data_IF_821548684036
#
_entry.id   IF_821548684036
#
_cell.length_a   1.000
_cell.length_b   1.000
_cell.length_c   1.000
_cell.angle_alpha   90.00
_cell.angle_beta   90.00
_cell.angle_gamma   90.00
#
_symmetry.space_group_name_H-M   'P 1'
#
loop_
_entity.id
_entity.type
_entity.pdbx_description
1 polymer ?
#
# COMPACT_ATOMS: atom_id res chain seq x y z
N UNK A 1 39.55 7.12 -4.82
CA UNK A 1 38.80 8.54 -4.75
C UNK A 1 37.26 8.34 -5.36
N UNK A 2 36.43 8.79 -4.25
CA UNK A 2 34.91 8.50 -4.14
C UNK A 2 34.32 9.68 -4.95
N UNK A 3 33.83 9.60 -6.00
CA UNK A 3 33.05 10.35 -6.50
C UNK A 3 32.01 10.83 -5.83
N UNK A 4 32.02 11.93 -4.64
CA UNK A 4 30.99 12.59 -4.41
C UNK A 4 30.24 12.96 -5.34
N UNK A 5 28.93 12.49 -5.53
CA UNK A 5 27.94 12.64 -6.41
C UNK A 5 27.18 14.09 -6.10
N UNK A 6 27.28 14.82 -7.32
CA UNK A 6 27.10 16.30 -7.61
C UNK A 6 25.55 16.50 -7.46
N UNK A 7 25.27 16.89 -6.01
CA UNK A 7 23.93 17.07 -5.82
C UNK A 7 23.22 17.94 -6.76
N UNK A 8 22.34 17.61 -7.25
CA UNK A 8 21.75 18.66 -8.23
C UNK A 8 20.65 18.80 -7.64
N UNK A 9 20.04 20.09 -7.72
CA UNK A 9 18.90 20.82 -7.05
C UNK A 9 17.59 20.02 -7.63
N UNK A 10 17.08 19.15 -8.39
CA UNK A 10 16.20 17.53 -8.01
C UNK A 10 16.49 16.60 -7.32
N UNK A 11 18.07 16.25 -6.91
CA UNK A 11 18.06 15.39 -5.76
C UNK A 11 17.55 15.78 -4.62
N UNK A 12 18.46 17.19 -4.40
CA UNK A 12 18.28 17.31 -2.91
C UNK A 12 16.33 17.83 -2.90
N UNK A 13 15.89 18.00 -3.56
CA UNK A 13 13.87 18.15 -3.26
C UNK A 13 13.56 17.12 -3.50
N UNK A 14 13.33 16.26 -4.16
CA UNK A 14 13.57 15.01 -4.28
C UNK A 14 13.27 14.08 -2.94
N UNK A 15 14.53 14.21 -2.75
CA UNK A 15 14.91 13.16 -1.38
C UNK A 15 14.43 14.02 0.05
N UNK A 16 14.03 15.49 -0.06
CA UNK A 16 13.32 16.17 0.85
C UNK A 16 11.52 15.51 0.70
N UNK A 17 11.37 15.85 -0.50
CA UNK A 17 9.66 15.21 -0.54
C UNK A 17 9.42 13.76 -0.36
N UNK A 18 10.68 12.88 -0.47
CA UNK A 18 9.87 11.43 -0.14
C UNK A 18 10.05 11.15 1.55
N UNK A 19 11.22 12.10 2.27
CA UNK A 19 11.08 12.39 3.57
C UNK A 19 9.84 12.56 4.28
N UNK A 20 9.38 13.96 3.56
CA UNK A 20 7.72 14.47 3.95
C UNK A 20 6.87 13.96 3.73
N UNK A 21 6.87 12.87 2.71
CA UNK A 21 5.44 12.04 2.50
C UNK A 21 6.11 11.15 3.40
N UNK A 22 6.60 10.31 4.00
CA UNK A 22 6.59 9.49 5.00
C UNK A 22 6.80 9.46 6.25
N UNK A 23 7.27 10.54 6.79
CA UNK A 23 6.61 11.55 8.17
C UNK A 23 4.86 11.72 7.55
N UNK A 24 4.66 12.09 6.71
CA UNK A 24 3.43 12.70 6.54
C UNK A 24 2.43 11.62 7.11
N UNK A 25 2.64 10.35 6.42
CA UNK A 25 2.17 9.22 6.27
C UNK A 25 1.88 8.60 8.11
N UNK A 26 3.34 8.50 8.67
CA UNK A 26 3.63 8.37 10.00
C UNK A 26 2.28 8.71 10.75
N UNK A 27 2.27 10.37 10.78
CA UNK A 27 2.28 10.96 11.96
C UNK A 27 0.26 11.35 11.43
N UNK A 28 0.15 11.35 10.08
CA UNK A 28 -1.23 11.14 9.53
C UNK A 28 -1.41 12.93 9.38
N UNK A 29 -0.15 13.51 9.43
CA UNK A 29 -0.91 15.08 9.46
C UNK A 29 0.09 15.58 7.86
N UNK A 30 -0.83 16.66 7.07
CA UNK A 30 -0.83 17.06 6.10
C UNK A 30 -0.55 18.69 6.58
N UNK A 31 1.15 18.97 6.04
CA UNK A 31 1.58 20.15 6.31
C UNK A 31 1.15 20.81 4.85
N UNK A 32 -0.32 21.42 4.74
CA UNK A 32 -0.82 22.34 3.11
C UNK A 32 -0.18 23.41 2.70
N UNK A 33 0.58 23.71 3.20
CA UNK A 33 1.32 25.00 3.03
C UNK A 33 2.56 24.56 2.39
N UNK A 34 3.59 23.49 3.03
CA UNK A 34 4.70 23.22 2.77
C UNK A 34 4.74 21.95 1.56
N UNK A 35 3.43 21.05 1.23
CA UNK A 35 3.16 20.67 0.30
C UNK A 35 2.40 21.51 -1.31
N UNK A 36 2.23 22.77 -1.25
CA UNK A 36 2.20 23.70 -2.26
C UNK A 36 3.25 24.71 -2.78
N UNK A 37 4.15 24.74 -1.47
CA UNK A 37 5.88 24.92 -2.24
C UNK A 37 6.19 24.19 -2.63
N UNK A 38 6.33 22.64 -2.45
CA UNK A 38 6.90 21.79 -3.19
C UNK A 38 6.34 21.54 -4.23
N UNK A 39 5.02 21.46 -4.58
CA UNK A 39 4.10 21.54 -6.14
C UNK A 39 4.98 22.98 -7.03
N UNK A 40 5.14 24.31 -6.28
CA UNK A 40 5.73 25.45 -7.11
C UNK A 40 6.97 25.25 -7.82
N UNK A 41 8.30 24.42 -6.84
CA UNK A 41 9.58 24.02 -6.82
C UNK A 41 9.10 22.75 -8.50
N UNK A 42 8.28 22.08 -7.84
CA UNK A 42 8.76 21.06 -9.00
C UNK A 42 8.15 21.18 -10.36
N UNK A 43 7.20 22.37 -10.49
CA UNK A 43 6.28 22.68 -11.40
C UNK A 43 7.32 22.80 -12.76
N UNK A 44 8.48 23.92 -12.32
CA UNK A 44 9.40 24.09 -13.55
C UNK A 44 10.39 23.08 -14.53
N UNK A 45 10.55 21.90 -13.55
CA UNK A 45 11.64 20.91 -13.65
C UNK A 45 10.44 19.71 -14.24
N UNK A 46 9.13 19.64 -14.56
CA UNK A 46 8.72 18.98 -15.68
C UNK A 46 8.70 19.49 -16.97
N UNK A 47 9.91 20.35 -17.48
CA UNK A 47 10.53 20.39 -19.02
C UNK A 47 12.01 20.15 -18.88
N UNK A 48 12.27 19.60 -17.83
CA UNK A 48 13.62 19.30 -18.34
C UNK A 48 13.92 17.80 -18.16
N UNK A 49 15.47 17.22 -18.26
CA UNK A 49 15.46 15.67 -18.30
C UNK A 49 14.71 14.66 -17.48
N UNK A 50 14.52 15.44 -15.80
CA UNK A 50 14.16 14.76 -14.76
C UNK A 50 12.36 14.64 -14.92
N UNK A 51 11.58 15.60 -15.85
CA UNK A 51 10.50 15.15 -16.14
C UNK A 51 9.49 14.09 -15.70
N UNK A 52 10.31 13.13 -15.96
CA UNK A 52 9.24 11.99 -15.27
C UNK A 52 9.32 11.90 -13.84
N UNK A 53 10.12 11.53 -13.43
CA UNK A 53 10.05 11.82 -11.64
C UNK A 53 9.80 12.90 -11.27
N UNK A 54 10.00 14.52 -11.79
CA UNK A 54 9.36 15.35 -11.48
C UNK A 54 7.91 15.11 -11.39
N UNK A 55 6.81 14.50 -12.43
CA UNK A 55 5.54 14.40 -12.51
C UNK A 55 5.41 13.22 -10.87
N UNK A 56 6.13 12.77 -10.94
CA UNK A 56 5.71 11.26 -10.32
C UNK A 56 5.97 11.99 -8.99
N UNK A 57 6.75 12.85 -8.47
CA UNK A 57 6.47 13.45 -7.24
C UNK A 57 5.31 14.59 -7.05
N UNK A 58 5.14 15.29 -8.20
CA UNK A 58 3.99 16.30 -8.37
C UNK A 58 2.47 15.31 -8.01
N UNK A 59 2.34 14.15 -8.77
CA UNK A 59 1.65 13.09 -7.84
C UNK A 59 1.26 12.93 -6.46
N UNK A 60 2.55 12.12 -5.55
CA UNK A 60 2.74 12.48 -4.39
C UNK A 60 1.59 13.45 -3.65
N UNK A 61 2.64 14.55 -3.85
CA UNK A 61 1.52 15.86 -3.72
C UNK A 61 0.47 16.23 -3.43
N UNK A 62 -0.05 15.70 -4.54
CA UNK A 62 -1.23 15.70 -5.11
C UNK A 62 -2.24 14.73 -4.07
N UNK A 63 -1.82 13.56 -3.86
CA UNK A 63 -2.05 12.45 -3.33
C UNK A 63 -2.21 12.93 -1.73
N UNK A 64 -1.33 13.75 -1.49
CA UNK A 64 -0.88 14.30 0.05
C UNK A 64 -2.18 15.28 0.23
N UNK A 65 -2.69 16.03 -0.48
CA UNK A 65 -3.50 16.70 -0.76
C UNK A 65 -5.16 16.36 -0.56
N UNK A 66 -5.04 15.04 -1.38
CA UNK A 66 -6.59 14.44 -1.70
C UNK A 66 -7.01 14.77 -2.92
N UNK A 67 -6.01 15.51 -3.83
CA UNK A 67 -6.61 15.68 -5.09
C UNK A 67 -6.14 14.46 -6.08
N UNK A 68 -7.06 13.82 -6.07
CA UNK A 68 -7.37 12.51 -6.71
C UNK A 68 -7.00 12.75 -8.21
N UNK A 69 -7.79 13.40 -8.98
CA UNK A 69 -7.51 14.03 -10.23
C UNK A 69 -6.34 14.16 -10.47
N UNK A 70 -5.60 15.02 -10.39
CA UNK A 70 -4.47 16.10 -9.83
C UNK A 70 -3.33 14.69 -9.51
N UNK A 71 -3.50 14.08 -8.81
CA UNK A 71 -2.75 12.84 -8.23
C UNK A 71 -2.29 12.03 -9.75
N UNK A 72 -3.79 11.20 -10.54
CA UNK A 72 -3.59 10.31 -11.33
C UNK A 72 -3.12 10.74 -12.51
N UNK A 73 -3.38 12.20 -12.90
CA UNK A 73 -3.37 12.98 -14.04
C UNK A 73 -1.70 12.99 -14.16
N UNK A 74 -0.71 13.25 -12.91
CA UNK A 74 0.51 13.72 -12.93
C UNK A 74 1.01 12.67 -13.24
N UNK A 75 0.49 10.96 -12.46
CA UNK A 75 1.12 9.94 -12.40
C UNK A 75 1.27 8.84 -13.94
N UNK A 76 -0.07 9.14 -14.63
CA UNK A 76 -0.18 8.72 -15.76
C UNK A 76 0.16 9.41 -16.85
N UNK A 77 1.24 10.98 -16.56
CA UNK A 77 2.10 11.79 -17.28
C UNK A 77 3.41 11.26 -16.63
N UNK A 78 3.69 10.71 -15.87
CA UNK A 78 5.45 10.23 -15.13
C UNK A 78 5.36 9.30 -16.41
N UNK A 79 4.48 8.02 -16.44
CA UNK A 79 4.52 6.87 -16.90
C UNK A 79 4.39 6.88 -18.32
N UNK A 80 4.01 8.17 -19.47
CA UNK A 80 3.80 8.57 -20.65
C UNK A 80 5.03 8.55 -21.02
N UNK A 81 5.97 9.38 -19.46
CA UNK A 81 7.38 9.99 -20.35
C UNK A 81 8.82 8.47 -20.20
N UNK A 82 8.06 7.50 -19.11
CA UNK A 82 8.80 6.74 -18.56
C UNK A 82 7.92 5.61 -18.27
N UNK A 83 7.62 4.41 -18.83
CA UNK A 83 6.40 3.67 -18.89
C UNK A 83 7.10 2.51 -18.15
N UNK A 84 8.59 2.01 -18.20
CA UNK A 84 8.87 0.69 -17.81
C UNK A 84 9.32 1.27 -16.43
N UNK A 85 9.01 2.68 -15.79
CA UNK A 85 9.85 2.97 -14.31
C UNK A 85 9.03 2.47 -13.32
N UNK A 86 9.53 0.99 -12.93
CA UNK A 86 8.77 0.47 -11.52
C UNK A 86 8.70 1.37 -10.44
N UNK A 87 9.80 2.31 -9.89
CA UNK A 87 9.62 3.57 -9.07
C UNK A 87 8.83 4.03 -8.99
N UNK A 88 7.94 4.66 -10.57
CA UNK A 88 6.87 5.21 -10.22
C UNK A 88 5.41 4.60 -10.45
N UNK A 89 5.78 3.42 -10.70
CA UNK A 89 4.41 2.60 -10.66
C UNK A 89 4.11 2.21 -9.04
N UNK A 90 5.26 1.73 -8.59
CA UNK A 90 5.38 1.72 -6.49
C UNK A 90 4.96 2.44 -5.97
N UNK A 91 5.24 4.12 -6.36
CA UNK A 91 4.85 5.09 -5.53
C UNK A 91 3.10 5.50 -5.72
N UNK A 92 2.62 5.25 -7.16
CA UNK A 92 1.61 5.38 -7.69
C UNK A 92 0.69 3.95 -7.01
N UNK A 93 0.91 3.06 -7.16
CA UNK A 93 0.40 1.92 -6.04
C UNK A 93 0.01 2.28 -4.38
N UNK A 94 1.07 2.68 -3.91
CA UNK A 94 0.95 3.36 -2.83
C UNK A 94 -0.04 4.24 -2.62
N UNK A 95 0.48 5.11 -3.13
CA UNK A 95 -0.61 6.62 -3.51
C UNK A 95 -1.88 6.04 -3.39
N UNK A 96 -2.20 5.69 -4.58
CA UNK A 96 -3.86 4.66 -4.64
C UNK A 96 -4.12 3.92 -3.74
N UNK A 97 -3.17 3.18 -3.01
CA UNK A 97 -3.92 2.74 -1.92
C UNK A 97 -4.57 3.69 -0.55
N UNK A 98 -3.37 4.36 -0.19
CA UNK A 98 -3.80 5.78 0.99
C UNK A 98 -4.76 6.73 0.24
N UNK A 99 -5.35 6.89 -1.03
CA UNK A 99 -6.25 7.48 -1.29
C UNK A 99 -7.35 6.69 -1.21
N UNK A 100 -7.18 5.66 -0.97
CA UNK A 100 -8.70 4.22 -1.15
C UNK A 100 -9.34 3.77 -2.06
N UNK A 101 -8.28 3.67 -3.33
CA UNK A 101 -8.72 3.36 -4.85
C UNK A 101 -7.69 1.75 -4.90
N UNK A 102 -8.24 0.80 -3.61
CA UNK A 102 -7.60 -0.40 -3.55
C UNK A 102 -7.10 -1.25 -5.08
N UNK A 103 -8.56 -1.68 -5.65
CA UNK A 103 -8.18 -2.00 -6.83
C UNK A 103 -7.58 -1.59 -8.04
N UNK A 104 -7.45 -0.47 -8.24
CA UNK A 104 -6.61 0.77 -8.92
C UNK A 104 -4.91 0.55 -8.46
N UNK A 105 -4.79 0.59 -7.47
CA UNK A 105 -3.31 0.17 -6.79
C UNK A 105 -2.50 -1.06 -6.93
N UNK A 106 -3.99 -1.84 -6.72
CA UNK A 106 -3.66 -4.08 -7.22
C UNK A 106 -2.76 -3.19 -8.80
N UNK A 107 -3.89 -3.16 -9.54
CA UNK A 107 -3.54 -2.75 -11.06
C UNK A 107 -1.81 -2.54 -11.16
N UNK A 108 -1.67 -1.31 -10.92
CA UNK A 108 -0.44 -0.96 -10.69
C UNK A 108 0.67 -1.64 -10.00
N UNK A 109 0.42 -2.43 -9.36
CA UNK A 109 1.34 -2.94 -8.38
C UNK A 109 1.64 -4.50 -9.54
N UNK A 110 0.46 -5.24 -10.01
CA UNK A 110 0.60 -6.02 -11.22
C UNK A 110 1.29 -5.90 -12.20
N UNK A 111 0.88 -4.51 -13.33
CA UNK A 111 1.87 -4.14 -14.10
C UNK A 111 3.15 -4.37 -13.85
N UNK A 112 3.50 -3.50 -12.52
CA UNK A 112 5.00 -3.02 -12.01
C UNK A 112 5.34 -5.12 -11.72
N UNK A 113 5.31 -5.82 -11.43
CA UNK A 113 5.20 -7.12 -11.41
C UNK A 113 5.68 -8.06 -12.22
N UNK A 114 5.42 -7.37 -13.82
CA UNK A 114 5.89 -7.49 -15.15
C UNK A 114 7.38 -7.45 -14.99
N UNK A 115 7.86 -7.18 -14.23
CA UNK A 115 9.10 -6.45 -14.69
C UNK A 115 10.58 -6.88 -13.90
N UNK A 116 11.63 -7.00 -14.05
CA UNK A 116 12.40 -7.73 -12.89
C UNK A 116 12.84 -6.62 -11.72
N UNK A 117 12.49 -6.88 -10.54
CA UNK A 117 12.66 -6.25 -9.20
C UNK A 117 13.70 -7.02 -8.50
N UNK A 118 14.61 -6.05 -8.06
CA UNK A 118 15.90 -6.52 -7.19
C UNK A 118 15.74 -6.15 -5.59
N UNK A 119 15.06 -5.04 -5.78
CA UNK A 119 14.60 -4.09 -4.65
C UNK A 119 14.41 -5.15 -3.55
N UNK A 120 14.84 -5.77 -2.73
CA UNK A 120 13.80 -6.18 -1.13
C UNK A 120 13.17 -5.56 -0.48
N UNK A 121 13.63 -4.43 -0.07
CA UNK A 121 13.11 -3.14 0.27
C UNK A 121 11.13 -2.90 -0.50
N UNK A 122 11.35 -2.76 -2.04
CA UNK A 122 10.13 -2.63 -2.84
C UNK A 122 9.17 -3.89 -2.99
N UNK A 123 9.71 -4.77 -2.48
CA UNK A 123 9.61 -6.25 -2.77
C UNK A 123 8.26 -6.73 -1.37
N UNK A 124 9.08 -6.42 -0.45
CA UNK A 124 8.76 -6.12 1.03
C UNK A 124 7.53 -5.34 1.06
N UNK A 125 7.56 -4.29 0.50
CA UNK A 125 5.82 -3.19 0.60
C UNK A 125 5.37 -3.67 -0.26
N UNK A 126 6.12 -3.81 -1.44
CA UNK A 126 4.50 -4.79 -2.58
C UNK A 126 3.81 -5.74 -2.02
N UNK A 127 4.84 -6.74 -1.57
CA UNK A 127 3.85 -7.67 -0.29
C UNK A 127 2.92 -7.52 0.48
N UNK A 128 3.59 -6.58 1.10
CA UNK A 128 2.33 -5.68 2.77
C UNK A 128 1.39 -4.98 1.73
N UNK A 129 1.04 -4.66 0.51
CA UNK A 129 0.39 -3.95 0.42
C UNK A 129 -0.98 -4.80 -0.52
N UNK A 130 -0.46 -5.81 -0.60
CA UNK A 130 -0.67 -6.80 -1.90
C UNK A 130 -2.05 -8.02 -0.49
N UNK A 131 -1.09 -7.99 0.32
CA UNK A 131 -1.21 -8.90 1.70
C UNK A 131 -2.82 -7.90 2.45
N UNK A 132 -2.59 -6.92 2.47
CA UNK A 132 -3.78 -5.69 2.98
C UNK A 132 -4.89 -5.65 2.30
N UNK A 133 -4.42 -6.11 0.72
CA UNK A 133 -5.57 -6.79 -0.26
C UNK A 133 -6.24 -8.20 -0.07
N UNK A 134 -5.50 -9.12 0.27
CA UNK A 134 -5.67 -10.07 0.54
C UNK A 134 -5.56 -10.73 -0.89
N UNK A 135 -4.44 -10.24 -1.78
CA UNK A 135 -4.31 -10.68 -3.38
C UNK A 135 -3.32 -11.83 -3.63
N UNK A 136 -3.74 -13.06 -2.94
CA UNK A 136 -3.24 -14.27 -2.66
C UNK A 136 -1.87 -15.20 -3.66
N UNK A 137 -2.55 -14.47 -4.89
CA UNK A 137 -1.83 -15.42 -5.98
C UNK A 137 -0.37 -14.12 -6.46
N UNK A 138 -0.98 -12.99 -5.99
CA UNK A 138 0.47 -11.46 -6.22
C UNK A 138 1.11 -11.83 -5.36
N UNK A 139 0.89 -11.91 -3.45
CA UNK A 139 1.72 -11.92 -3.06
C UNK A 139 2.63 -13.69 -3.07
N UNK A 140 1.99 -14.61 -4.06
CA UNK A 140 2.63 -15.72 -3.97
C UNK A 140 3.98 -15.33 -5.13
N UNK A 141 3.61 -14.77 -6.17
CA UNK A 141 4.52 -14.03 -7.00
C UNK A 141 5.51 -13.00 -6.38
N UNK A 142 5.02 -12.23 -5.35
CA UNK A 142 6.67 -11.21 -5.12
C UNK A 142 7.59 -12.29 -3.98
N UNK A 143 6.88 -13.16 -3.16
CA UNK A 143 7.57 -14.03 -2.81
C UNK A 143 8.16 -14.79 -3.73
N UNK A 144 7.85 -15.62 -4.51
CA UNK A 144 8.59 -15.85 -5.59
C UNK A 144 10.05 -15.52 -6.29
N UNK A 145 9.56 -14.18 -6.45
CA UNK A 145 10.66 -13.18 -6.83
C UNK A 145 11.73 -12.87 -5.59
N UNK A 146 11.68 -12.67 -4.13
CA UNK A 146 12.26 -12.47 -3.32
C UNK A 146 12.82 -13.48 -3.26
N UNK A 147 12.64 -14.59 -3.15
CA UNK A 147 13.26 -16.05 -3.01
C UNK A 147 14.38 -15.89 -3.87
N UNK A 148 14.31 -15.45 -5.65
CA UNK A 148 15.63 -15.31 -6.31
C UNK A 148 16.08 -14.58 -5.54
N UNK A 149 16.33 -13.84 -4.78
CA UNK A 149 17.21 -12.82 -4.45
C UNK A 149 18.38 -13.31 -3.66
N UNK A 150 19.81 -12.61 -3.77
CA UNK A 150 20.56 -13.13 -2.64
C UNK A 150 20.56 -13.46 -1.53
N UNK A 151 21.00 -14.32 -0.70
CA UNK A 151 20.80 -14.91 0.49
C UNK A 151 20.90 -13.60 1.83
N UNK A 152 22.09 -12.79 1.95
CA UNK A 152 22.17 -11.57 1.95
C UNK A 152 21.46 -10.47 2.06
N UNK A 153 20.53 -10.69 1.14
CA UNK A 153 19.26 -9.61 0.92
C UNK A 153 17.91 -10.14 2.10
N UNK A 154 18.20 -11.50 1.56
CA UNK A 154 16.77 -11.98 2.70
C UNK A 154 16.52 -12.30 4.11
N UNK A 155 18.39 -12.09 4.47
CA UNK A 155 18.54 -12.86 5.92
C UNK A 155 17.79 -11.63 6.76
N UNK A 156 18.00 -10.58 6.56
CA UNK A 156 17.10 -9.31 7.31
C UNK A 156 15.62 -9.66 7.22
N UNK A 157 15.27 -10.28 6.75
CA UNK A 157 13.74 -10.74 6.44
C UNK A 157 13.04 -12.01 6.75
N UNK A 158 14.29 -13.11 6.84
CA UNK A 158 13.73 -14.60 7.30
C UNK A 158 12.77 -14.63 7.94
N UNK A 159 12.60 -14.12 9.15
CA UNK A 159 11.34 -14.47 10.05
C UNK A 159 9.71 -14.00 9.33
N UNK A 160 10.34 -13.11 8.83
CA UNK A 160 9.07 -12.35 8.26
C UNK A 160 8.29 -13.04 6.79
N UNK A 161 9.56 -13.99 6.06
CA UNK A 161 9.09 -14.47 5.06
C UNK A 161 8.82 -15.95 5.48
N UNK A 162 9.00 -16.43 6.46
CA UNK A 162 8.69 -17.56 7.40
C UNK A 162 7.14 -17.39 7.22
N UNK A 163 7.09 -16.72 8.08
CA UNK A 163 5.63 -16.47 8.70
C UNK A 163 4.55 -16.15 7.51
N UNK A 164 4.66 -15.15 6.90
CA UNK A 164 3.92 -15.05 5.39
C UNK A 164 3.59 -15.78 4.49
N UNK A 165 4.80 -17.28 4.87
CA UNK A 165 4.41 -18.23 3.58
C UNK A 165 3.60 -19.38 4.34
N UNK A 166 4.04 -19.42 5.98
CA UNK A 166 2.88 -19.94 6.77
C UNK A 166 1.48 -19.38 6.25
N UNK A 167 1.25 -18.05 6.20
CA UNK A 167 -0.14 -17.50 6.13
C UNK A 167 -0.73 -17.64 4.75
N UNK A 168 0.66 -18.02 3.41
CA UNK A 168 -0.42 -18.09 2.01
C UNK A 168 -0.46 -19.61 2.02
N UNK A 169 0.09 -20.52 2.79
CA UNK A 169 -0.39 -21.89 2.69
C UNK A 169 -1.63 -22.03 3.38
N UNK A 170 -1.97 -21.57 4.95
CA UNK A 170 -3.02 -21.62 5.60
C UNK A 170 -4.52 -20.77 4.25
N UNK A 171 -4.02 -20.54 3.69
CA UNK A 171 -5.08 -19.67 2.96
C UNK A 171 -5.63 -20.88 1.83
N UNK A 172 -4.61 -21.62 1.40
CA UNK A 172 -4.80 -22.33 0.67
C UNK A 172 -5.41 -23.71 0.91
N UNK A 173 -5.15 -24.08 2.47
CA UNK A 173 -5.15 -25.06 3.44
C UNK A 173 -7.09 -25.10 3.63
N UNK A 174 -7.29 -23.94 4.14
CA UNK A 174 -8.61 -23.60 4.85
C UNK A 174 -9.59 -23.52 3.06
N UNK A 175 -9.42 -23.58 2.06
CA UNK A 175 -10.04 -23.30 1.50
C UNK A 175 -11.10 -22.04 1.06
N UNK A 176 -10.80 -20.88 1.89
CA UNK A 176 -11.75 -19.82 1.79
C UNK A 176 -11.98 -19.49 0.55
N UNK A 177 -13.03 -18.72 0.21
CA UNK A 177 -13.43 -17.82 -0.88
C UNK A 177 -12.51 -17.13 -1.07
N UNK A 178 -11.33 -17.03 -1.78
CA UNK A 178 -10.59 -16.08 -2.01
C UNK A 178 -10.99 -14.94 -2.55
N UNK A 179 -11.87 -15.04 -3.83
CA UNK A 179 -12.51 -14.10 -5.07
C UNK A 179 -13.85 -13.15 -4.22
N UNK A 180 -14.51 -13.77 -3.21
CA UNK A 180 -15.58 -12.99 -2.67
C UNK A 180 -14.44 -12.09 -1.30
N UNK A 181 -13.43 -12.70 -0.55
CA UNK A 181 -12.90 -12.68 0.45
C UNK A 181 -12.43 -10.98 0.02
N UNK A 182 -11.41 -11.12 -0.84
CA UNK A 182 -10.77 -9.75 -1.37
C UNK A 182 -12.01 -9.14 -2.16
N UNK A 183 -12.74 -9.09 -2.21
CA UNK A 183 -14.04 -8.25 -2.67
C UNK A 183 -14.84 -7.61 -1.61
N UNK A 184 -14.93 -8.01 -0.67
CA UNK A 184 -15.15 -7.72 0.92
C UNK A 184 -14.02 -6.53 1.49
N UNK A 185 -12.58 -7.29 1.44
CA UNK A 185 -11.50 -6.00 1.82
C UNK A 185 -11.57 -5.04 0.87
N UNK A 186 -11.92 -4.77 -0.57
CA UNK A 186 -11.63 -3.98 -1.51
C UNK A 186 -12.52 -2.92 -1.32
N UNK A 187 -13.78 -3.38 -0.49
CA UNK A 187 -15.23 -2.58 -0.53
C UNK A 187 -14.49 -2.17 1.14
N UNK A 188 -14.41 -2.71 2.22
CA UNK A 188 -13.52 -1.93 3.25
C UNK A 188 -13.16 -0.89 3.31
N UNK A 189 -12.13 -0.97 2.63
CA UNK A 189 -11.01 -0.33 1.73
C UNK A 189 -11.31 0.90 1.41
N UNK A 190 -12.32 0.57 0.40
CA UNK A 190 -12.94 1.74 -0.88
C UNK A 190 -14.31 2.85 0.34
N UNK A 191 -14.93 2.07 0.70
CA UNK A 191 -16.48 2.27 1.34
C UNK A 191 -16.13 2.95 2.41
N UNK A 192 -15.65 1.92 3.68
CA UNK A 192 -15.38 2.80 5.11
C UNK A 192 -14.27 3.61 5.52
N UNK A 193 -13.19 3.44 4.97
CA UNK A 193 -11.54 3.79 5.16
C UNK A 193 -11.44 5.02 5.28
N UNK A 194 -12.08 5.63 4.16
CA UNK A 194 -12.39 7.15 4.17
C UNK A 194 -12.94 7.86 5.09
N UNK A 195 -13.73 7.25 6.06
CA UNK A 195 -14.42 7.79 7.13
C UNK A 195 -14.08 7.46 8.27
N UNK A 196 -13.43 6.66 8.04
CA UNK A 196 -12.62 6.39 9.97
C UNK A 196 -11.80 5.37 9.21
N UNK A 197 -10.81 4.94 10.13
CA UNK A 197 -9.59 5.91 11.01
C UNK A 197 -8.40 5.71 9.82
N UNK A 198 -7.79 6.77 10.03
CA UNK A 198 -6.78 7.29 9.69
C UNK A 198 -5.02 6.94 9.43
N UNK A 199 -4.86 6.22 11.08
CA UNK A 199 -3.68 5.32 11.34
C UNK A 199 -3.93 4.48 11.44
N UNK A 200 -4.14 3.48 10.58
CA UNK A 200 -4.49 1.93 10.33
C UNK A 200 -3.04 1.27 9.86
N UNK A 201 -2.66 0.70 10.73
CA UNK A 201 -1.90 -0.66 10.00
C UNK A 201 -2.83 -2.12 10.10
N UNK A 202 -2.35 -3.10 9.36
CA UNK A 202 -3.43 -4.24 9.33
C UNK A 202 -2.53 -5.50 9.91
N UNK A 203 -2.76 -6.07 11.07
CA UNK A 203 -2.17 -7.46 11.47
C UNK A 203 -2.82 -8.63 10.66
N UNK A 204 -1.94 -9.42 9.61
CA UNK A 204 -2.77 -10.53 9.14
C UNK A 204 -1.21 -11.55 9.35
N UNK A 205 -2.62 -12.72 10.02
CA UNK A 205 -1.64 -13.98 10.33
C UNK A 205 -2.47 -15.11 10.28
N UNK A 206 -2.13 -16.46 10.72
CA UNK A 206 -2.60 -17.33 10.59
C UNK A 206 -2.23 -17.84 12.22
N UNK A 207 -3.42 -18.11 12.56
CA UNK A 207 -3.64 -18.64 14.07
C UNK A 207 -3.62 -20.16 14.04
N UNK A 208 -2.24 -20.46 14.14
CA UNK A 208 -2.41 -22.80 14.55
C UNK A 208 -3.79 -23.36 15.21
N UNK A 209 -3.19 -22.96 15.86
CA UNK A 209 -4.30 -23.34 17.22
C UNK A 209 -5.96 -23.41 16.62
N UNK A 210 -6.28 -22.11 16.57
CA UNK A 210 -7.48 -22.54 15.93
C UNK A 210 -8.13 -22.42 14.63
N UNK A 211 -7.25 -22.58 13.93
CA UNK A 211 -7.07 -22.95 12.28
C UNK A 211 -7.72 -21.65 11.72
N UNK A 212 -7.61 -20.52 12.27
CA UNK A 212 -8.05 -19.49 11.34
C UNK A 212 -7.45 -18.50 11.15
N UNK A 213 -7.67 -17.57 9.78
CA UNK A 213 -6.94 -16.51 9.38
C UNK A 213 -7.17 -15.47 10.38
N UNK A 214 -6.49 -14.85 11.15
CA UNK A 214 -6.75 -13.64 11.72
C UNK A 214 -6.81 -11.75 10.62
N UNK A 215 -7.08 -10.86 10.79
CA UNK A 215 -7.23 -10.32 9.24
C UNK A 215 -7.22 -8.51 11.05
N UNK A 216 -6.64 -7.97 11.28
CA UNK A 216 -7.23 -7.25 12.37
C UNK A 216 -6.51 -5.78 11.41
N UNK A 217 -7.33 -4.64 11.88
CA UNK A 217 -7.42 -3.56 11.35
C UNK A 217 -6.77 -2.75 13.14
N UNK A 218 -5.80 -2.57 13.02
CA UNK A 218 -5.23 -1.42 14.20
C UNK A 218 -5.15 -0.26 14.32
N UNK A 219 -6.21 0.55 15.00
CA UNK A 219 -5.81 2.23 15.01
C UNK A 219 -5.25 2.47 16.42
N UNK A 220 -4.09 2.83 16.25
CA UNK A 220 -3.49 3.62 17.47
C UNK A 220 -3.47 4.94 17.75
N UNK A 221 -4.33 5.97 17.06
CA UNK A 221 -4.93 7.44 17.02
C UNK A 221 -6.07 7.97 17.62
N UNK A 222 -6.91 6.82 16.83
CA UNK A 222 -8.96 7.36 17.17
C UNK A 222 -8.87 7.23 18.41
N UNK A 223 -9.69 8.38 19.12
CA UNK A 223 -10.42 8.72 20.00
C UNK A 223 -11.21 7.33 20.20
N UNK A 224 -11.77 6.81 21.56
CA UNK A 224 -12.63 5.87 21.52
C UNK A 224 -14.08 5.55 21.21
N UNK A 225 -14.10 6.81 20.58
CA UNK A 225 -15.88 6.60 20.06
C UNK A 225 -15.93 6.76 19.00
N UNK A 226 -14.90 7.20 17.73
CA UNK A 226 -14.40 6.94 16.55
C UNK A 226 -14.21 5.56 16.27
N UNK A 227 -13.47 4.85 17.23
CA UNK A 227 -13.00 3.29 17.28
C UNK A 227 -14.30 2.66 17.80
N UNK A 228 -15.46 2.72 18.29
CA UNK A 228 -16.13 1.77 18.60
C UNK A 228 -17.24 2.28 17.18
N UNK A 229 -17.67 3.56 16.50
CA UNK A 229 -18.23 3.58 15.39
C UNK A 229 -17.58 2.62 14.78
N UNK A 230 -16.20 2.23 13.94
CA UNK A 230 -15.64 2.27 13.07
C UNK A 230 -15.95 0.91 13.30
N UNK A 231 -15.84 0.09 14.50
CA UNK A 231 -16.39 -1.55 14.54
C UNK A 231 -17.75 -1.78 14.47
N UNK A 232 -18.32 -0.93 14.50
CA UNK A 232 -19.70 -1.11 14.77
C UNK A 232 -19.62 -1.32 12.92
N UNK A 233 -19.64 -0.53 11.85
CA UNK A 233 -19.82 -0.56 10.73
C UNK A 233 -18.67 -1.01 10.07
N UNK A 234 -17.94 -1.33 10.52
CA UNK A 234 -16.87 -3.34 10.18
C UNK A 234 -17.93 -4.47 10.07
N UNK A 235 -18.46 -4.37 11.36
CA UNK A 235 -19.81 -5.30 11.31
C UNK A 235 -20.97 -5.51 11.01
N UNK A 236 -21.65 -4.42 10.48
CA UNK A 236 -22.48 -4.64 9.82
C UNK A 236 -22.18 -4.42 8.01
N UNK A 237 -21.14 -3.67 7.92
CA UNK A 237 -20.68 -4.28 6.47
C UNK A 237 -20.22 -5.84 6.15
N UNK A 238 -19.83 -6.44 7.25
CA UNK A 238 -19.31 -8.23 6.61
C UNK A 238 -20.77 -8.71 6.86
N UNK A 239 -21.67 -8.39 8.10
CA UNK A 239 -22.63 -9.09 8.17
C UNK A 239 -23.69 -9.03 6.75
N UNK A 240 -23.96 -7.90 6.34
CA UNK A 240 -24.32 -7.26 5.04
C UNK A 240 -23.86 -7.92 4.26
N UNK A 241 -22.32 -7.85 3.62
CA UNK A 241 -21.65 -8.62 2.78
C UNK A 241 -21.56 -10.36 2.49
N UNK A 242 -21.91 -10.82 3.74
CA UNK A 242 -21.84 -12.43 3.96
C UNK A 242 -23.32 -12.54 3.39
N UNK A 243 -24.46 -11.97 4.10
CA UNK A 243 -25.70 -12.37 3.72
C UNK A 243 -26.17 -12.19 2.14
N UNK A 244 -25.97 -10.75 1.38
CA UNK A 244 -26.13 -10.62 -0.04
C UNK A 244 -25.29 -11.59 -0.30
N UNK A 245 -24.14 -12.69 -0.17
CA UNK A 245 -23.59 -13.15 -1.32
C UNK A 245 -23.69 -14.69 -0.74
N UNK A 246 -24.84 -15.03 0.41
CA UNK A 246 -24.78 -16.47 0.93
C UNK A 246 -23.86 -16.94 0.63
N UNK A 247 -22.61 -16.22 1.96
CA UNK A 247 -21.05 -16.84 1.89
C UNK A 247 -21.27 -16.88 3.95
N UNK A 248 -20.51 -17.61 4.49
CA UNK A 248 -20.06 -17.63 6.13
C UNK A 248 -18.29 -17.80 6.21
N UNK A 249 -17.36 -16.87 6.25
CA UNK A 249 -15.76 -17.26 6.58
C UNK A 249 -15.53 -17.68 7.66
N UNK A 250 -15.74 -19.25 7.77
CA UNK A 250 -15.79 -20.07 8.92
C UNK A 250 -14.04 -19.99 9.56
N UNK A 251 -13.70 -19.90 8.52
CA UNK A 251 -12.10 -19.55 9.21
C UNK A 251 -11.07 -18.24 8.89
N UNK A 252 -11.77 -17.26 9.03
CA UNK A 252 -10.94 -15.59 8.75
C UNK A 252 -12.21 -15.43 9.61
N UNK A 253 -11.24 -14.39 10.56
CA UNK A 253 -12.16 -13.24 11.44
C UNK A 253 -11.34 -12.21 11.29
N UNK A 254 -12.07 -11.15 11.02
CA UNK A 254 -11.64 -9.57 10.62
C UNK A 254 -12.05 -8.99 12.15
N UNK A 255 -11.11 -7.98 12.56
CA UNK A 255 -11.39 -7.13 13.76
C UNK A 255 -10.66 -6.02 14.01
N UNK A 256 -11.34 -4.71 15.02
CA UNK A 256 -10.82 -3.67 15.05
C UNK A 256 -10.54 -3.86 16.32
N UNK A 257 -9.12 -3.14 16.82
CA UNK A 257 -8.60 -2.96 17.88
C UNK A 257 -8.26 -1.57 17.79
N UNK A 258 -8.60 -0.88 18.87
CA UNK A 258 -7.88 0.65 19.43
C UNK A 258 -7.11 0.05 20.43
N UNK A 259 -5.96 0.62 20.01
CA UNK A 259 -4.59 0.56 21.20
C UNK A 259 -4.10 1.89 21.33
#
# INVERSE_FOLDING_TARGET
>A
MANAAILTKFNVISSEIVKFRNDTLNTNYVDKVKTISFIDELKPLTKTKDKAQAFSLLGTLYALLGDIDNMDFNYRTALRFNSSDVRIRFNYAIDLYYTHRPVAARDQVCEMLGYEIRDIVMLHATYLLLDNLIKISECEKVMGMIEKLPSKQRDHYAVWIKDKKSLLKAYRDLNINLPLLSKLIDGVHSDLSPNHPKSLYIEHFYNEDDKTIVYSFIDEKSDVSTALKFDEQLSDYLIDFETRNNVHFNNFVMMYEAR
#
